data_IF_184747953182
#
_entry.id   IF_184747953182
#
_cell.length_a   1.000
_cell.length_b   1.000
_cell.length_c   1.000
_cell.angle_alpha   90.00
_cell.angle_beta   90.00
_cell.angle_gamma   90.00
#
_symmetry.space_group_name_H-M   'P 1'
#
loop_
_entity.id
_entity.type
_entity.pdbx_description
1 polymer ?
#
# COMPACT_ATOMS: atom_id res chain seq x y z
N UNK A 1 13.74 -4.28 -31.93
CA UNK A 1 13.66 -3.53 -30.56
C UNK A 1 12.88 -3.94 -29.99
N UNK A 2 13.27 -4.80 -28.96
CA UNK A 2 12.26 -5.56 -27.73
C UNK A 2 11.81 -4.31 -26.83
N UNK A 3 10.42 -4.43 -26.79
CA UNK A 3 9.83 -3.40 -26.16
C UNK A 3 9.88 -3.71 -24.51
N UNK A 4 10.42 -2.51 -23.57
CA UNK A 4 10.91 -3.20 -22.08
C UNK A 4 9.66 -3.39 -21.50
N UNK A 5 9.35 -5.32 -21.43
CA UNK A 5 8.78 -5.49 -20.76
C UNK A 5 8.84 -4.73 -19.59
N UNK A 6 8.02 -3.54 -18.90
CA UNK A 6 7.82 -3.56 -17.76
C UNK A 6 6.90 -4.65 -16.56
N UNK A 7 7.71 -5.11 -15.94
CA UNK A 7 7.47 -5.84 -15.34
C UNK A 7 6.43 -5.95 -14.15
N UNK A 8 5.21 -5.56 -14.15
CA UNK A 8 4.49 -5.20 -13.03
C UNK A 8 4.26 -6.58 -12.34
N UNK A 9 4.85 -7.74 -12.71
CA UNK A 9 4.83 -8.76 -12.01
C UNK A 9 5.63 -8.67 -10.57
N UNK A 10 6.87 -8.12 -11.18
CA UNK A 10 7.62 -7.52 -9.91
C UNK A 10 7.39 -6.73 -9.21
N UNK A 11 6.71 -5.68 -9.84
CA UNK A 11 6.33 -4.99 -9.00
C UNK A 11 5.06 -5.45 -7.68
N UNK A 12 3.77 -6.11 -8.13
CA UNK A 12 3.48 -7.30 -7.79
C UNK A 12 4.22 -7.63 -6.39
N UNK A 13 4.85 -8.62 -6.96
CA UNK A 13 5.78 -9.50 -6.07
C UNK A 13 6.88 -8.58 -4.71
N UNK A 14 7.29 -7.35 -5.38
CA UNK A 14 7.88 -6.63 -4.49
C UNK A 14 6.47 -6.34 -3.12
N UNK A 15 5.46 -5.89 -3.60
CA UNK A 15 4.69 -5.13 -2.67
C UNK A 15 4.03 -6.58 -1.62
N UNK A 16 3.93 -7.55 -2.21
CA UNK A 16 3.49 -9.17 -1.51
C UNK A 16 4.40 -8.81 -0.28
N UNK A 17 5.85 -9.20 -1.03
CA UNK A 17 7.16 -9.22 -0.32
C UNK A 17 7.21 -8.40 0.92
N UNK A 18 6.73 -7.04 0.94
CA UNK A 18 6.96 -5.91 1.82
C UNK A 18 5.71 -6.29 2.78
N UNK A 19 4.96 -6.48 2.59
CA UNK A 19 3.62 -7.22 3.49
C UNK A 19 4.07 -8.49 4.26
N UNK A 20 4.59 -8.85 3.54
CA UNK A 20 5.01 -10.41 4.45
C UNK A 20 5.95 -9.79 5.71
N UNK A 21 7.17 -9.27 5.14
CA UNK A 21 7.63 -8.14 6.23
C UNK A 21 7.21 -7.79 7.38
N UNK A 22 5.99 -6.94 6.99
CA UNK A 22 5.46 -6.15 7.91
C UNK A 22 4.34 -6.87 8.48
N UNK A 23 4.29 -8.08 8.43
CA UNK A 23 3.83 -9.40 9.06
C UNK A 23 1.89 -9.31 8.68
N UNK A 24 1.81 -9.00 7.67
CA UNK A 24 0.20 -8.26 7.08
C UNK A 24 0.08 -9.19 5.95
N UNK A 25 0.83 -10.35 5.18
CA UNK A 25 0.45 -11.33 4.47
C UNK A 25 0.55 -12.77 4.68
N UNK A 26 -0.41 -13.23 4.91
CA UNK A 26 -0.04 -14.70 4.92
C UNK A 26 0.90 -15.90 4.38
N UNK A 27 1.72 -16.31 5.14
CA UNK A 27 2.32 -17.29 4.53
C UNK A 27 1.89 -19.23 4.93
N UNK A 28 2.21 -19.70 3.70
CA UNK A 28 1.45 -20.59 3.96
C UNK A 28 1.05 -21.31 4.55
N UNK A 29 1.19 -21.94 5.74
CA UNK A 29 1.82 -22.80 6.71
C UNK A 29 2.01 -22.18 7.81
N UNK A 30 1.83 -20.91 8.57
CA UNK A 30 2.04 -19.79 9.22
C UNK A 30 1.13 -18.99 9.97
N UNK A 31 -0.07 -19.11 10.01
CA UNK A 31 -0.96 -18.21 10.75
C UNK A 31 -0.56 -17.33 12.05
N UNK A 32 -0.12 -18.01 12.40
CA UNK A 32 0.67 -17.82 13.36
C UNK A 32 1.71 -16.44 13.87
N UNK A 33 2.46 -16.47 12.95
CA UNK A 33 3.45 -15.87 12.35
C UNK A 33 2.85 -14.17 11.79
N UNK A 34 1.80 -14.62 11.24
CA UNK A 34 0.73 -13.33 10.57
C UNK A 34 0.18 -12.33 11.75
N UNK A 35 -0.53 -13.34 12.91
CA UNK A 35 -0.98 -12.95 13.89
C UNK A 35 -0.08 -12.28 14.94
N UNK A 36 0.82 -12.92 14.86
CA UNK A 36 1.75 -12.01 16.04
C UNK A 36 2.44 -10.91 15.20
N UNK A 37 2.53 -10.95 13.92
CA UNK A 37 3.76 -9.93 13.35
C UNK A 37 2.55 -8.53 13.09
N UNK A 38 1.19 -8.56 13.12
CA UNK A 38 -0.05 -7.92 12.48
C UNK A 38 -0.28 -7.46 14.00
N UNK A 39 -0.86 -8.34 15.27
CA UNK A 39 -0.50 -7.47 16.49
C UNK A 39 0.41 -6.72 17.34
N UNK A 40 1.39 -7.32 17.04
CA UNK A 40 3.02 -6.02 17.67
C UNK A 40 2.63 -4.76 16.66
N UNK A 41 2.58 -4.77 15.37
CA UNK A 41 2.67 -3.61 14.29
C UNK A 41 1.49 -3.23 14.91
N UNK A 42 0.59 -3.51 14.99
CA UNK A 42 -0.71 -2.80 15.55
C UNK A 42 -0.41 -2.18 17.07
N UNK A 43 -0.07 -3.00 17.98
CA UNK A 43 0.45 -2.22 19.07
C UNK A 43 1.36 -1.02 18.77
N UNK A 44 3.00 -1.33 18.04
CA UNK A 44 3.57 -0.38 17.69
C UNK A 44 3.05 0.99 17.16
N UNK A 45 1.92 1.49 16.53
CA UNK A 45 1.22 2.01 16.24
C UNK A 45 0.14 2.68 16.79
N UNK A 46 -0.60 2.09 17.57
CA UNK A 46 -1.05 2.22 18.39
C UNK A 46 -0.61 3.51 19.49
N UNK A 47 0.61 2.73 20.29
CA UNK A 47 1.34 3.28 21.12
C UNK A 47 1.84 4.59 20.26
N UNK A 48 2.37 4.53 19.10
CA UNK A 48 2.87 6.21 18.41
C UNK A 48 1.54 7.12 18.04
N UNK A 49 0.37 6.83 18.18
CA UNK A 49 -0.79 7.61 17.84
C UNK A 49 -1.01 7.98 18.84
N UNK A 50 -1.08 6.90 20.34
CA UNK A 50 -1.20 7.67 21.55
C UNK A 50 -0.41 8.60 22.31
N UNK A 51 0.88 8.62 21.86
CA UNK A 51 1.70 9.78 22.08
C UNK A 51 1.47 10.83 21.63
N UNK A 52 1.39 11.05 20.09
CA UNK A 52 1.23 12.26 19.24
C UNK A 52 -0.60 13.02 19.87
N UNK A 53 -1.70 11.77 20.66
CA UNK A 53 -3.17 12.42 20.94
C UNK A 53 -2.68 13.01 22.23
N UNK A 54 -1.97 12.58 23.46
CA UNK A 54 -1.43 13.39 24.62
C UNK A 54 -0.66 14.54 23.75
N UNK A 55 0.08 14.39 23.13
CA UNK A 55 0.49 15.97 23.13
C UNK A 55 -0.02 16.61 22.68
N UNK A 56 -1.28 16.64 22.21
CA UNK A 56 -2.28 18.02 21.80
C UNK A 56 -2.11 18.75 22.50
N UNK A 57 -2.64 17.71 24.14
CA UNK A 57 -3.25 18.35 25.39
C UNK A 57 -2.04 19.60 25.63
N UNK A 58 -0.56 18.86 26.01
CA UNK A 58 0.18 19.86 26.23
C UNK A 58 0.58 20.76 25.00
N UNK A 59 0.58 21.13 23.91
CA UNK A 59 0.31 21.90 22.20
C UNK A 59 -0.51 22.79 22.73
N UNK A 60 -1.97 22.69 23.35
CA UNK A 60 -3.10 23.19 22.84
C UNK A 60 -2.82 24.70 22.81
N UNK A 61 -2.57 25.46 23.47
CA UNK A 61 -2.57 26.76 22.97
C UNK A 61 -1.54 27.51 21.68
N UNK A 62 -0.64 26.72 21.32
CA UNK A 62 -0.54 27.10 20.05
C UNK A 62 -0.90 25.99 18.63
N UNK A 63 -2.06 27.09 17.83
CA UNK A 63 -2.68 26.55 17.24
C UNK A 63 -2.05 25.94 16.26
N UNK A 64 -0.93 26.80 15.36
CA UNK A 64 -0.14 25.78 14.59
C UNK A 64 0.46 24.54 14.52
N UNK A 65 0.90 24.48 15.91
CA UNK A 65 1.42 23.31 16.24
C UNK A 65 0.47 22.29 16.36
N UNK A 66 -0.51 22.45 16.82
CA UNK A 66 -2.16 21.53 17.50
C UNK A 66 -2.63 21.21 15.89
N UNK A 67 -2.27 22.28 14.84
CA UNK A 67 -3.01 21.56 13.19
C UNK A 67 -2.10 20.81 12.65
N UNK A 68 -0.84 21.09 12.86
CA UNK A 68 -0.04 20.11 11.94
C UNK A 68 0.53 18.41 12.68
N UNK A 69 0.29 18.56 14.20
CA UNK A 69 -0.31 17.14 14.86
C UNK A 69 -1.39 16.53 14.54
N UNK A 70 -2.42 17.30 14.49
CA UNK A 70 -3.55 16.83 14.23
C UNK A 70 -3.64 16.39 12.70
N UNK A 71 -3.22 17.21 11.68
CA UNK A 71 -3.20 16.22 10.33
C UNK A 71 -2.29 15.20 10.25
N UNK A 72 -1.23 14.72 10.85
CA UNK A 72 -0.75 13.60 11.29
C UNK A 72 -0.63 12.86 11.69
N UNK A 73 -1.84 12.71 12.70
CA UNK A 73 -2.75 11.84 13.43
C UNK A 73 -3.71 11.55 12.53
N UNK A 74 -4.45 12.20 11.83
CA UNK A 74 -5.09 11.94 11.09
C UNK A 74 -4.87 11.10 9.68
N UNK A 75 -3.58 11.28 8.98
CA UNK A 75 -3.43 10.17 8.22
C UNK A 75 -2.80 8.63 8.97
N UNK A 76 -1.98 9.15 10.28
CA UNK A 76 -1.85 7.89 10.70
C UNK A 76 -3.25 7.00 11.49
N UNK A 77 -4.29 7.64 11.61
CA UNK A 77 -5.64 6.77 11.99
C UNK A 77 -6.18 6.03 10.73
N UNK A 78 -5.89 6.88 9.79
CA UNK A 78 -6.40 5.95 8.36
C UNK A 78 -5.55 5.04 7.49
N UNK A 79 -4.60 5.14 7.87
CA UNK A 79 -3.42 3.91 7.57
C UNK A 79 -3.50 3.06 8.50
N UNK A 80 -3.61 2.74 9.39
CA UNK A 80 -4.48 2.14 10.75
C UNK A 80 -5.77 1.28 10.64
N UNK A 81 -6.88 2.34 9.57
CA UNK A 81 -7.65 1.77 9.57
C UNK A 81 -7.60 0.73 8.17
N UNK A 82 -6.81 1.03 7.04
CA UNK A 82 -6.25 0.43 6.31
C UNK A 82 -5.74 -0.73 6.33
N UNK A 83 -4.80 -0.66 7.52
CA UNK A 83 -4.20 -2.56 8.12
C UNK A 83 -5.32 -3.43 8.61
N UNK A 84 -6.46 -2.70 9.16
CA UNK A 84 -7.03 -3.42 9.81
C UNK A 84 -8.03 -4.02 8.62
N UNK A 85 -8.48 -3.48 7.92
CA UNK A 85 -9.41 -3.63 6.69
C UNK A 85 -8.57 -4.72 5.57
N UNK A 86 -7.27 -4.53 5.56
CA UNK A 86 -6.78 -5.77 5.02
C UNK A 86 -6.62 -6.35 5.86
N UNK A 87 -6.20 -7.23 7.04
CA UNK A 87 -5.89 -8.45 7.54
C UNK A 87 -7.78 -8.76 8.00
N UNK A 88 -8.55 -8.25 8.14
CA UNK A 88 -10.11 -8.92 7.98
C UNK A 88 -10.31 -9.30 5.90
N UNK A 89 -10.02 -8.49 5.65
CA UNK A 89 -10.20 -9.08 4.00
C UNK A 89 -9.01 -9.78 2.92
N UNK A 90 -7.71 -10.14 3.97
CA UNK A 90 -6.81 -10.92 3.45
C UNK A 90 -6.95 -11.99 2.79
N UNK A 91 -7.81 -13.29 3.19
CA UNK A 91 -8.30 -14.05 2.27
C UNK A 91 -8.65 -14.03 0.77
N UNK A 92 -9.55 -12.93 0.82
CA UNK A 92 -10.28 -11.97 -0.82
C UNK A 92 -9.47 -11.55 -1.50
N UNK A 93 -8.43 -10.47 -0.74
CA UNK A 93 -7.43 -10.25 -1.33
C UNK A 93 -6.53 -11.27 -2.16
N UNK A 94 -5.51 -11.83 -1.33
CA UNK A 94 -5.04 -13.34 -1.85
C UNK A 94 -5.21 -14.11 -2.90
N UNK A 95 -6.76 -14.25 -2.67
CA UNK A 95 -7.66 -14.88 -3.98
C UNK A 95 -7.62 -13.95 -5.14
N UNK A 96 -7.97 -12.76 -5.36
CA UNK A 96 -7.51 -11.70 -6.19
C UNK A 96 -6.05 -12.01 -6.38
N UNK A 97 -5.23 -11.62 -6.17
CA UNK A 97 -3.83 -11.63 -6.03
C UNK A 97 -3.81 -12.81 -7.26
N UNK A 98 -3.99 -13.82 -6.47
CA UNK A 98 -3.52 -14.97 -7.10
C UNK A 98 -4.23 -15.72 -8.51
N UNK A 99 -5.78 -14.92 -8.67
CA UNK A 99 -6.11 -14.96 -10.01
C UNK A 99 -5.69 -13.70 -10.94
N UNK A 100 -5.18 -12.49 -10.26
CA UNK A 100 -4.40 -11.66 -11.40
C UNK A 100 -3.34 -11.65 -11.17
N UNK A 101 -3.17 -13.12 -11.07
CA UNK A 101 -1.63 -13.79 -11.72
C UNK A 101 -1.72 -15.20 -12.49
N UNK A 102 -2.25 -15.74 -12.20
CA UNK A 102 -3.32 -17.29 -12.79
C UNK A 102 -4.07 -16.81 -14.89
N UNK A 103 -4.95 -15.94 -14.13
CA UNK A 103 -5.89 -15.68 -15.35
C UNK A 103 -5.25 -14.30 -16.40
N UNK A 104 -4.58 -13.69 -16.04
CA UNK A 104 -4.09 -12.95 -17.05
C UNK A 104 -4.00 -12.71 -18.29
N UNK A 105 -3.57 -14.01 -18.94
CA UNK A 105 -3.33 -14.16 -20.17
C UNK A 105 -4.32 -13.55 -21.42
N UNK A 106 -3.81 -12.18 -21.82
CA UNK A 106 -4.32 -12.18 -22.75
C UNK A 106 -3.75 -13.24 -24.51
N UNK A 107 -5.04 -13.80 -24.74
CA UNK A 107 -4.66 -14.83 -25.91
C UNK A 107 -4.33 -14.07 -27.41
N UNK A 108 -4.52 -12.60 -27.35
CA UNK A 108 -4.37 -11.67 -28.50
C UNK A 108 -3.51 -10.79 -28.16
N UNK A 109 -2.69 -10.24 -29.18
CA UNK A 109 -2.21 -9.04 -28.70
C UNK A 109 -2.89 -7.74 -28.76
N UNK A 110 -4.41 -8.12 -29.36
CA UNK A 110 -5.60 -6.51 -28.86
C UNK A 110 -5.54 -6.59 -27.70
N UNK A 111 -5.88 -7.92 -26.81
CA UNK A 111 -5.74 -7.74 -25.22
C UNK A 111 -4.64 -7.34 -24.59
N UNK A 112 -3.78 -7.29 -24.87
CA UNK A 112 -2.38 -7.09 -24.58
C UNK A 112 -1.86 -5.30 -24.60
N UNK A 113 -2.38 -5.25 -25.70
CA UNK A 113 -2.45 -3.74 -25.97
C UNK A 113 -3.74 -3.04 -24.97
N UNK A 114 -4.57 -3.39 -24.51
CA UNK A 114 -5.81 -2.74 -23.48
C UNK A 114 -5.10 -3.05 -22.59
N UNK A 115 -4.51 -3.92 -21.93
CA UNK A 115 -3.70 -4.31 -20.74
C UNK A 115 -2.64 -3.24 -20.53
N UNK A 116 -1.88 -2.52 -21.18
CA UNK A 116 -1.42 -1.50 -20.86
C UNK A 116 -1.32 -0.23 -21.00
N UNK A 117 -2.34 0.18 -21.98
CA UNK A 117 -3.33 1.29 -22.21
C UNK A 117 -4.06 1.40 -20.98
N UNK A 118 -4.65 0.33 -20.23
CA UNK A 118 -5.47 0.32 -19.19
C UNK A 118 -5.21 1.24 -17.93
N UNK A 119 -4.14 1.51 -17.49
CA UNK A 119 -3.08 2.38 -16.51
C UNK A 119 -1.94 1.23 -16.05
N UNK A 120 -2.00 0.12 -16.11
CA UNK A 120 -0.83 -0.49 -15.61
C UNK A 120 0.42 0.22 -15.64
N UNK A 121 1.02 0.69 -16.65
CA UNK A 121 2.20 1.55 -17.02
C UNK A 121 2.57 2.85 -15.87
N UNK A 122 1.34 3.27 -15.94
CA UNK A 122 0.83 4.72 -15.29
C UNK A 122 0.76 3.89 -13.71
N UNK A 123 0.28 2.87 -13.08
CA UNK A 123 0.41 2.10 -11.78
C UNK A 123 1.73 1.74 -11.48
N UNK A 124 2.80 1.27 -12.66
CA UNK A 124 4.09 1.27 -12.06
C UNK A 124 5.01 2.56 -11.98
N UNK A 125 4.59 3.42 -12.59
CA UNK A 125 5.21 4.68 -12.76
C UNK A 125 4.92 5.16 -10.92
N UNK A 126 3.77 4.88 -10.90
CA UNK A 126 3.48 5.44 -9.33
C UNK A 126 4.03 5.02 -7.99
N UNK A 127 4.01 3.77 -8.57
CA UNK A 127 5.21 2.67 -7.08
C UNK A 127 5.99 3.13 -7.03
N UNK A 128 6.68 3.15 -8.40
CA UNK A 128 8.15 3.47 -8.60
C UNK A 128 8.43 4.77 -8.14
N UNK A 129 8.16 6.16 -8.31
CA UNK A 129 7.89 7.49 -8.09
C UNK A 129 8.04 7.62 -6.66
N UNK A 130 6.55 6.98 -6.24
CA UNK A 130 6.89 6.66 -4.63
C UNK A 130 7.96 5.88 -4.26
N UNK A 131 8.56 5.13 -4.19
CA UNK A 131 9.98 4.62 -3.67
C UNK A 131 10.75 5.63 -3.89
N UNK A 132 10.99 6.48 -5.03
CA UNK A 132 11.83 7.54 -4.99
C UNK A 132 12.06 8.22 -4.68
N UNK A 133 10.72 9.16 -3.70
CA UNK A 133 9.83 10.03 -3.00
C UNK A 133 9.97 9.87 -1.11
N UNK A 134 10.37 8.29 -1.03
CA UNK A 134 10.78 7.83 0.33
C UNK A 134 11.83 7.75 0.38
N UNK A 135 12.80 7.49 -0.26
CA UNK A 135 14.18 7.29 -0.26
C UNK A 135 15.23 8.72 -0.45
N UNK A 136 14.45 10.08 -1.14
CA UNK A 136 15.10 11.11 -1.32
C UNK A 136 14.03 12.08 0.37
N UNK A 137 13.34 11.50 0.38
CA UNK A 137 12.88 12.12 2.08
C UNK A 137 14.04 11.37 3.24
N UNK A 138 14.32 10.17 3.52
CA UNK A 138 15.02 9.43 4.22
C UNK A 138 16.85 10.18 4.13
N UNK A 139 16.86 10.43 2.58
CA UNK A 139 18.39 11.21 2.37
C UNK A 139 18.48 12.42 2.58
N UNK A 140 17.35 12.94 2.65
CA UNK A 140 17.09 14.30 3.08
C UNK A 140 16.97 14.49 4.36
N UNK A 141 16.20 13.43 4.99
CA UNK A 141 16.28 13.93 6.77
C UNK A 141 17.48 13.16 7.49
N UNK A 142 18.30 12.91 6.90
CA UNK A 142 19.52 12.39 7.29
C UNK A 142 20.38 12.83 7.12
N UNK A 143 20.65 13.55 6.13
CA UNK A 143 21.47 14.78 5.59
C UNK A 143 21.31 16.31 6.38
N UNK A 144 19.82 16.60 6.69
CA UNK A 144 19.88 17.88 7.36
C UNK A 144 20.04 17.83 9.11
N UNK A 145 20.18 16.62 9.59
CA UNK A 145 20.60 16.25 10.93
C UNK A 145 22.59 16.17 11.16
N UNK A 146 22.90 16.02 10.00
CA UNK A 146 24.25 16.17 9.80
C UNK A 146 24.79 17.72 9.24
N UNK A 147 24.17 18.03 8.68
CA UNK A 147 24.04 19.97 8.34
C UNK A 147 23.80 20.99 9.49
N UNK A 148 23.23 20.08 10.01
CA UNK A 148 22.51 20.78 11.36
C UNK A 148 23.07 20.74 12.82
N UNK A 149 24.31 20.56 12.80
CA UNK A 149 25.12 20.74 13.72
C UNK A 149 24.82 21.55 15.07
N UNK A 150 24.21 22.93 15.06
CA UNK A 150 24.16 23.87 15.69
C UNK A 150 22.49 23.60 16.44
N UNK A 151 21.65 22.51 16.30
CA UNK A 151 20.64 22.28 16.94
C UNK A 151 21.13 21.46 18.38
N UNK A 152 21.50 22.37 19.42
CA UNK A 152 21.57 21.80 20.49
C UNK A 152 20.79 21.04 21.50
N UNK A 153 19.58 21.69 20.57
CA UNK A 153 17.93 20.94 20.69
C UNK A 153 18.10 19.71 20.08
N UNK A 154 17.67 18.58 21.41
CA UNK A 154 17.30 16.94 20.80
C UNK A 154 15.83 17.15 20.45
N UNK A 155 15.49 17.43 19.24
CA UNK A 155 14.52 17.57 18.62
C UNK A 155 13.58 15.73 17.69
N UNK A 156 12.73 15.39 18.58
CA UNK A 156 12.13 14.41 17.62
C UNK A 156 11.13 14.38 16.26
N UNK A 157 11.26 13.82 15.82
CA UNK A 157 10.61 14.00 14.11
C UNK A 157 9.35 14.23 14.31
N UNK A 158 8.61 13.70 14.84
CA UNK A 158 7.29 14.08 15.35
C UNK A 158 7.11 14.13 16.43
N UNK A 159 6.17 15.67 17.17
CA UNK A 159 6.00 16.04 17.93
C UNK A 159 5.42 15.06 19.02
N UNK A 160 5.46 14.30 20.08
CA UNK A 160 4.89 13.41 20.90
C UNK A 160 5.07 13.78 22.31
N UNK A 161 4.07 13.19 22.92
CA UNK A 161 4.42 12.93 24.86
C UNK A 161 4.82 11.81 25.26
N UNK A 162 6.00 11.67 25.79
CA UNK A 162 6.74 10.60 26.50
C UNK A 162 6.70 10.77 27.94
N UNK A 163 6.33 9.69 28.98
CA UNK A 163 5.95 9.92 30.11
C UNK A 163 7.74 9.99 30.74
N UNK A 164 8.83 10.22 30.29
CA UNK A 164 9.83 9.80 30.45
C UNK A 164 10.64 10.98 30.05
N UNK A 165 11.73 11.63 30.61
CA UNK A 165 12.67 12.63 29.70
C UNK A 165 13.76 11.97 28.38
N UNK A 166 13.26 12.30 27.52
CA UNK A 166 13.36 11.49 26.22
C UNK A 166 14.88 12.50 25.68
N UNK A 167 14.99 13.30 26.47
CA UNK A 167 16.49 14.05 25.88
C UNK A 167 17.44 13.61 26.05
N UNK A 168 17.53 12.54 27.35
CA UNK A 168 18.56 11.73 27.71
C UNK A 168 19.20 10.91 26.72
N UNK A 169 20.18 10.78 27.21
CA UNK A 169 21.47 9.25 26.19
C UNK A 169 21.18 8.55 27.19
N UNK A 170 20.87 7.15 26.64
CA UNK A 170 20.15 6.75 25.23
C UNK A 170 19.01 6.35 24.96
N UNK A 171 18.01 7.36 26.07
CA UNK A 171 16.94 7.07 25.31
C UNK A 171 16.27 7.78 24.38
N UNK A 172 16.84 9.24 23.99
CA UNK A 172 16.61 10.11 22.58
C UNK A 172 16.47 9.19 21.58
N UNK A 173 17.66 8.32 21.10
CA UNK A 173 17.64 7.51 20.23
C UNK A 173 16.89 6.01 19.98
N UNK A 174 16.59 6.05 20.99
CA UNK A 174 15.34 4.73 21.34
C UNK A 174 14.22 5.69 20.71
N UNK A 175 13.61 6.58 20.97
CA UNK A 175 12.46 7.27 21.23
C UNK A 175 12.89 7.51 19.59
N UNK A 176 13.84 8.48 19.30
CA UNK A 176 13.56 8.48 17.42
C UNK A 176 13.69 7.25 16.90
N UNK A 177 14.28 6.14 16.78
CA UNK A 177 14.38 4.82 16.48
C UNK A 177 13.13 4.40 16.39
N UNK A 178 12.38 4.69 17.68
CA UNK A 178 10.99 3.97 17.10
C UNK A 178 9.96 5.02 16.21
N UNK A 179 9.87 6.06 16.17
CA UNK A 179 8.86 6.95 15.74
C UNK A 179 9.67 6.74 14.41
N UNK A 180 10.63 6.47 13.84
CA UNK A 180 10.69 6.24 12.49
C UNK A 180 10.35 4.98 12.26
N UNK A 181 10.61 4.03 13.00
CA UNK A 181 10.12 2.43 12.14
C UNK A 181 8.70 2.66 12.06
N UNK A 182 8.08 3.25 13.07
CA UNK A 182 6.59 3.33 13.10
C UNK A 182 6.06 4.32 12.35
N UNK A 183 6.77 5.58 12.08
CA UNK A 183 6.18 6.52 10.62
C UNK A 183 6.64 5.21 9.13
N UNK A 184 8.13 5.06 8.81
CA UNK A 184 7.99 4.18 8.30
C UNK A 184 6.75 2.86 7.66
N UNK A 185 6.63 2.64 8.47
CA UNK A 185 5.35 1.21 8.94
C UNK A 185 4.18 1.56 7.98
N UNK A 186 3.97 2.68 8.70
CA UNK A 186 2.43 3.15 8.53
C UNK A 186 2.65 3.94 6.82
N UNK A 187 3.52 4.86 6.72
CA UNK A 187 3.87 5.26 5.31
C UNK A 187 3.86 3.91 4.56
N UNK A 188 4.27 2.78 4.16
CA UNK A 188 4.47 1.84 3.58
C UNK A 188 3.15 1.11 3.36
N UNK A 189 2.34 0.75 4.51
CA UNK A 189 1.06 0.23 4.37
C UNK A 189 0.05 1.01 3.75
N UNK A 190 0.26 2.46 3.78
CA UNK A 190 -0.23 3.19 3.16
C UNK A 190 -0.29 3.07 1.06
N UNK A 191 0.73 3.23 1.01
CA UNK A 191 1.47 3.02 -0.32
C UNK A 191 1.25 1.49 -1.13
N UNK A 192 1.45 0.35 -0.24
CA UNK A 192 1.14 -0.89 -0.58
C UNK A 192 -0.39 -1.13 -0.29
N UNK A 193 -1.39 -0.39 0.37
CA UNK A 193 -2.65 -1.04 0.23
C UNK A 193 -3.49 -0.55 -1.06
N UNK A 194 -3.18 0.73 -1.38
CA UNK A 194 -3.91 1.49 -2.23
C UNK A 194 -2.77 1.25 -3.49
N UNK A 195 -1.80 0.73 -4.11
CA UNK A 195 -0.97 0.34 -4.99
C UNK A 195 -2.13 -0.93 -5.22
N UNK A 196 -2.20 -1.88 -4.50
CA UNK A 196 -2.70 -3.17 -4.29
C UNK A 196 -4.15 -3.23 -4.79
N UNK A 197 -5.03 -1.95 -4.34
CA UNK A 197 -6.10 -1.99 -4.45
C UNK A 197 -6.78 -0.93 -5.92
N UNK A 198 -5.63 -0.83 -6.51
CA UNK A 198 -5.23 0.20 -7.69
C UNK A 198 -5.36 -0.82 -8.85
N UNK A 199 -4.23 -1.64 -8.67
CA UNK A 199 -4.19 -2.86 -9.54
C UNK A 199 -5.08 -3.77 -9.33
N UNK A 200 -5.62 -3.72 -8.53
CA UNK A 200 -7.52 -4.94 -8.81
C UNK A 200 -8.35 -4.03 -9.42
N UNK A 201 -8.35 -2.99 -9.37
CA UNK A 201 -9.19 -2.32 -9.87
C UNK A 201 -8.98 -2.36 -11.13
N UNK A 202 -7.92 -1.37 -11.83
CA UNK A 202 -7.59 -1.59 -13.21
C UNK A 202 -8.45 -2.57 -13.78
N UNK A 203 -7.48 -3.70 -12.96
CA UNK A 203 -7.29 -5.37 -13.23
C UNK A 203 -8.55 -5.67 -13.90
N UNK A 204 -9.69 -5.49 -12.60
CA UNK A 204 -11.07 -5.62 -12.62
C UNK A 204 -11.95 -5.41 -14.12
N UNK A 205 -11.57 -3.75 -14.11
CA UNK A 205 -11.75 -2.75 -15.24
C UNK A 205 -11.27 -3.06 -16.83
N UNK A 206 -9.77 -4.18 -16.96
CA UNK A 206 -9.74 -4.80 -17.99
C UNK A 206 -10.33 -5.80 -18.61
N UNK A 207 -10.93 -6.70 -17.69
CA UNK A 207 -11.59 -7.59 -17.47
C UNK A 207 -12.95 -7.20 -18.41
N UNK A 208 -14.03 -6.41 -18.03
CA UNK A 208 -14.86 -5.97 -18.37
C UNK A 208 -14.58 -5.19 -19.53
N UNK A 209 -14.15 -4.40 -19.97
CA UNK A 209 -13.35 -4.22 -21.36
C UNK A 209 -13.15 -5.33 -22.30
N UNK A 210 -12.53 -6.35 -21.94
CA UNK A 210 -12.68 -7.51 -22.77
C UNK A 210 -14.25 -8.24 -23.00
N UNK A 211 -14.75 -8.29 -21.65
CA UNK A 211 -15.82 -8.44 -21.82
C UNK A 211 -16.77 -8.08 -22.85
N UNK A 212 -16.59 -6.70 -22.66
CA UNK A 212 -17.81 -5.65 -23.69
C UNK A 212 -16.57 -5.97 -25.15
N UNK A 213 -16.25 -6.17 -25.83
CA UNK A 213 -15.13 -6.45 -26.95
C UNK A 213 -15.50 -8.10 -27.32
N UNK A 214 -15.96 -8.99 -26.33
CA UNK A 214 -16.36 -10.03 -26.78
C UNK A 214 -17.61 -10.19 -27.05
N UNK A 215 -18.39 -9.19 -26.17
CA UNK A 215 -19.89 -8.79 -26.88
C UNK A 215 -19.93 -8.63 -28.19
N UNK A 216 -19.28 -7.50 -28.56
CA UNK A 216 -19.91 -6.99 -29.66
C UNK A 216 -19.21 -7.31 -30.81
N UNK A 217 -18.43 -8.63 -30.58
CA UNK A 217 -17.96 -9.32 -31.74
C UNK A 217 -18.80 -10.42 -32.20
N UNK A 218 -19.46 -11.46 -31.25
CA UNK A 218 -20.26 -12.46 -31.20
C UNK A 218 -21.46 -11.74 -31.68
N UNK A 219 -21.95 -10.81 -31.19
CA UNK A 219 -23.36 -10.50 -31.76
C UNK A 219 -23.63 -10.33 -33.34
N UNK A 220 -21.93 -9.54 -33.90
CA UNK A 220 -22.33 -9.52 -35.36
C UNK A 220 -21.95 -10.42 -36.26
N UNK A 221 -21.47 -11.93 -35.43
CA UNK A 221 -21.40 -12.86 -36.13
C UNK A 221 -22.48 -13.97 -35.26
N UNK A 222 -23.44 -14.50 -36.95
CA UNK A 222 -25.04 -14.91 -36.26
C UNK A 222 -24.89 -16.58 -36.04
N UNK A 223 -23.80 -16.95 -36.85
CA UNK A 223 -23.57 -18.52 -36.85
C UNK A 223 -23.54 -18.99 -35.40
N UNK A 224 -23.19 -18.45 -34.47
CA UNK A 224 -22.78 -19.33 -33.20
C UNK A 224 -23.49 -18.41 -32.00
N UNK A 225 -24.24 -17.44 -31.80
CA UNK A 225 -24.71 -16.69 -31.10
C UNK A 225 -24.80 -17.20 -29.81
N UNK A 226 -25.66 -18.30 -29.15
CA UNK A 226 -25.54 -19.24 -28.12
C UNK A 226 -24.74 -19.13 -27.41
N UNK A 227 -23.45 -19.87 -28.15
CA UNK A 227 -22.07 -20.28 -27.44
C UNK A 227 -21.34 -19.19 -27.24
N UNK A 228 -21.35 -18.09 -27.83
CA UNK A 228 -20.58 -16.80 -27.76
C UNK A 228 -21.23 -16.21 -26.59
N UNK A 229 -22.71 -16.06 -26.03
CA UNK A 229 -23.41 -15.66 -24.77
C UNK A 229 -22.93 -16.60 -23.70
N UNK A 230 -22.85 -17.46 -23.76
CA UNK A 230 -22.75 -18.33 -22.62
C UNK A 230 -21.74 -18.53 -21.98
N UNK A 231 -20.40 -18.29 -22.91
CA UNK A 231 -19.19 -17.33 -22.79
C UNK A 231 -18.83 -16.17 -21.99
N UNK A 232 -19.79 -15.54 -22.60
CA UNK A 232 -19.71 -14.16 -21.81
C UNK A 232 -20.39 -14.01 -20.82
N UNK A 233 -21.59 -14.85 -20.54
CA UNK A 233 -21.97 -15.07 -19.30
C UNK A 233 -21.33 -15.62 -17.98
N UNK A 234 -20.29 -16.78 -18.65
CA UNK A 234 -19.58 -17.56 -17.73
C UNK A 234 -18.08 -16.48 -17.58
N UNK A 235 -17.80 -15.57 -17.98
CA UNK A 235 -16.28 -14.22 -17.56
C UNK A 235 -17.12 -13.63 -16.60
N UNK A 236 -18.42 -12.94 -16.78
CA UNK A 236 -18.59 -11.71 -16.50
C UNK A 236 -19.30 -12.51 -15.13
N UNK A 237 -19.94 -13.62 -14.29
CA UNK A 237 -20.03 -14.73 -13.13
C UNK A 237 -18.66 -14.94 -12.74
N UNK A 238 -17.37 -15.01 -13.42
CA UNK A 238 -15.49 -14.89 -12.83
C UNK A 238 -15.49 -13.67 -12.69
N UNK A 239 -16.01 -12.68 -13.17
CA UNK A 239 -15.13 -11.46 -12.89
C UNK A 239 -16.08 -10.90 -11.01
N UNK A 240 -17.02 -11.25 -11.25
CA UNK A 240 -17.88 -10.32 -10.01
C UNK A 240 -17.41 -11.88 -8.41
N UNK A 241 -16.67 -13.22 -8.81
CA UNK A 241 -16.10 -13.96 -7.56
C UNK A 241 -15.09 -13.43 -7.28
#
# INVERSE_FOLDING_TARGET
MDEVYHDWKTTINLNILLLKTMGLWPIKKEGFYMAYGSLISTLVVACHIGTQLISIYFVRNQLETVVAIVYILLINITASFKVFFVIINMKKLNERMILLKRNWFPKNNHQQKVLNESGIKSWTSSCWMFVVLCVSWITFSMSYKLLDASAEEKRLPFLAWYPYDYKISPLYEITYGFQVISSRYLTLVHRIVDSLMYIVNVSTKCQFDILSDNLRKFTKLSNDFNKGLSVCVLHHKWILR
#
